data_IF_887650173677
#
_entry.id   IF_887650173677
#
_cell.length_a   1.000
_cell.length_b   1.000
_cell.length_c   1.000
_cell.angle_alpha   90.00
_cell.angle_beta   90.00
_cell.angle_gamma   90.00
#
_symmetry.space_group_name_H-M   'P 1'
#
loop_
_entity.id
_entity.type
_entity.pdbx_description
1 polymer ?
#
# COMPACT_ATOMS: atom_id res chain seq x y z
N UNK A 1 0.81 5.37 17.79
CA UNK A 1 0.32 4.83 16.37
C UNK A 1 -0.46 3.93 15.96
N UNK A 2 -1.49 3.82 15.11
CA UNK A 2 -2.04 2.53 15.11
C UNK A 2 -1.94 1.60 13.87
N UNK A 3 -1.92 0.68 14.28
CA UNK A 3 -1.83 -0.48 13.10
C UNK A 3 -2.99 -1.40 12.97
N UNK A 4 -3.29 -1.14 12.33
CA UNK A 4 -4.77 -2.21 12.05
C UNK A 4 -4.82 -3.10 11.34
N UNK A 5 -3.90 -3.44 10.80
CA UNK A 5 -3.03 -4.83 9.95
C UNK A 5 -3.45 -6.07 10.47
N UNK A 6 -3.90 -7.19 10.41
CA UNK A 6 -4.00 -8.27 11.11
C UNK A 6 -2.39 -9.11 10.81
N UNK A 7 -2.02 -8.79 9.62
CA UNK A 7 -0.46 -9.47 9.06
C UNK A 7 0.17 -8.72 9.93
N UNK A 8 1.45 -9.40 10.26
CA UNK A 8 2.32 -8.79 11.23
C UNK A 8 3.24 -7.92 11.15
N UNK A 9 3.87 -6.77 11.77
CA UNK A 9 4.51 -5.43 11.78
C UNK A 9 5.94 -5.69 10.72
N UNK A 10 6.13 -6.86 10.73
CA UNK A 10 7.39 -7.38 9.06
C UNK A 10 7.14 -7.62 8.64
N UNK A 11 5.79 -8.02 7.97
CA UNK A 11 5.19 -8.61 6.81
C UNK A 11 5.88 -7.95 5.97
N UNK A 12 6.89 -8.47 4.99
CA UNK A 12 7.23 -7.77 3.94
C UNK A 12 6.19 -7.22 2.92
N UNK A 13 6.19 -6.22 2.33
CA UNK A 13 5.43 -5.29 1.27
C UNK A 13 6.07 -5.01 0.06
N UNK A 14 5.54 -4.64 -0.95
CA UNK A 14 5.92 -3.90 -2.38
C UNK A 14 5.44 -2.98 -2.35
N UNK A 15 6.87 -1.62 -2.43
CA UNK A 15 6.17 -0.65 -2.84
C UNK A 15 7.46 0.38 -3.90
N UNK A 16 7.22 1.69 -3.67
CA UNK A 16 8.75 2.01 -4.67
C UNK A 16 9.28 2.91 -3.86
N UNK A 17 10.64 3.27 -4.44
CA UNK A 17 11.95 4.01 -4.13
C UNK A 17 10.94 5.42 -3.59
N UNK A 18 10.22 6.16 -4.55
CA UNK A 18 9.62 7.42 -4.59
C UNK A 18 8.52 7.95 -3.47
N UNK A 19 7.59 6.77 -3.40
CA UNK A 19 7.17 6.62 -1.94
C UNK A 19 7.74 6.69 -0.45
N UNK A 20 8.94 5.74 -0.76
CA UNK A 20 9.82 5.70 0.45
C UNK A 20 10.37 7.11 0.58
N UNK A 21 10.90 7.42 -0.59
CA UNK A 21 11.56 8.71 -0.26
C UNK A 21 10.52 9.87 0.07
N UNK A 22 9.35 9.87 0.01
CA UNK A 22 8.24 10.91 0.12
C UNK A 22 8.24 11.79 -1.02
N UNK A 23 8.64 11.52 -2.23
CA UNK A 23 8.77 12.33 -3.33
C UNK A 23 7.02 12.03 -4.18
N UNK A 24 6.27 10.87 -3.75
CA UNK A 24 5.18 10.29 -4.36
C UNK A 24 4.38 10.13 -3.07
N UNK A 25 2.68 9.80 -2.91
CA UNK A 25 1.87 9.20 -2.07
C UNK A 25 1.51 8.06 -2.58
N UNK A 26 1.05 7.13 -1.77
CA UNK A 26 0.47 6.03 -1.58
C UNK A 26 -1.10 6.50 -1.86
N UNK A 27 -1.36 6.27 -3.24
CA UNK A 27 -2.85 6.21 -4.20
C UNK A 27 -3.31 5.09 -4.86
N UNK A 28 -2.58 3.89 -5.11
CA UNK A 28 -3.48 2.53 -4.89
C UNK A 28 -2.40 1.65 -4.24
N UNK A 29 -3.42 0.66 -3.29
CA UNK A 29 -2.79 -0.41 -2.88
C UNK A 29 -3.97 -1.70 -3.26
N UNK A 30 -3.09 -3.11 -3.75
CA UNK A 30 -3.37 -4.18 -4.17
C UNK A 30 -3.33 -4.72 -2.94
N UNK A 31 -4.16 -6.41 -2.68
CA UNK A 31 -4.15 -7.28 -1.94
C UNK A 31 -4.19 -8.40 -2.71
N UNK A 32 -2.73 -8.96 -3.45
CA UNK A 32 -2.64 -9.91 -4.43
C UNK A 32 -3.15 -11.13 -4.09
N UNK A 33 -4.11 -11.63 -4.52
CA UNK A 33 -5.02 -12.57 -4.51
C UNK A 33 -3.83 -14.42 -4.59
N UNK A 34 -2.97 -14.24 -5.52
CA UNK A 34 -1.92 -15.59 -5.79
C UNK A 34 -1.20 -15.51 -4.95
N UNK A 35 -0.39 -14.63 -3.92
CA UNK A 35 0.58 -14.85 -3.11
C UNK A 35 0.53 -14.11 -1.82
N UNK A 36 -0.96 -13.13 -1.65
CA UNK A 36 -1.24 -12.44 -0.71
C UNK A 36 -0.93 -11.04 -0.47
N UNK A 37 0.81 -10.91 -1.27
CA UNK A 37 1.18 -9.85 -1.25
C UNK A 37 0.47 -8.86 -1.06
N UNK A 38 0.77 -7.47 -0.19
CA UNK A 38 0.48 -5.92 -0.37
C UNK A 38 1.44 -5.69 -1.14
N UNK A 39 0.62 -4.35 -2.26
CA UNK A 39 1.27 -3.60 -2.39
C UNK A 39 1.08 -2.09 -2.54
N UNK A 40 1.79 -1.04 -2.33
CA UNK A 40 1.56 0.15 -1.98
C UNK A 40 1.96 1.09 -3.04
N UNK A 41 1.66 1.59 -3.48
CA UNK A 41 1.85 2.15 -4.97
C UNK A 41 1.48 3.54 -5.34
N UNK A 42 1.78 4.44 -6.51
CA UNK A 42 1.44 5.42 -6.30
C UNK A 42 0.24 5.99 -7.14
N UNK A 43 0.01 5.02 -8.02
CA UNK A 43 -0.89 4.65 -9.45
C UNK A 43 -0.33 5.18 -10.97
N UNK A 44 1.04 5.63 -10.86
CA UNK A 44 1.46 5.12 -12.10
C UNK A 44 2.41 4.30 -11.93
N UNK A 45 2.87 4.10 -13.52
CA UNK A 45 3.19 2.93 -13.94
C UNK A 45 4.61 2.74 -12.87
N UNK A 46 4.82 1.08 -12.64
CA UNK A 46 6.07 0.88 -11.66
C UNK A 46 7.19 0.32 -12.75
N UNK A 47 8.18 1.17 -12.10
CA UNK A 47 9.51 0.85 -13.48
C UNK A 47 10.11 -0.44 -12.17
N UNK A 48 10.52 -1.70 -12.82
CA UNK A 48 11.09 -2.47 -12.11
C UNK A 48 12.24 -2.01 -11.14
N UNK A 49 13.29 -1.34 -11.49
CA UNK A 49 14.56 -1.14 -10.99
C UNK A 49 13.78 0.49 -10.01
N UNK A 50 12.46 0.72 -9.65
CA UNK A 50 12.04 1.52 -8.49
C UNK A 50 11.00 0.72 -8.04
N UNK A 51 11.22 -0.56 -7.41
CA UNK A 51 10.49 -1.76 -6.81
C UNK A 51 10.96 -1.86 -5.51
N UNK A 52 10.56 -1.68 -4.13
CA UNK A 52 11.22 -2.27 -3.21
C UNK A 52 10.47 -3.08 -1.90
N UNK A 53 11.31 -3.52 -1.36
CA UNK A 53 10.30 -4.41 -0.36
C UNK A 53 10.83 -3.85 0.78
N UNK A 54 9.31 -3.26 1.54
CA UNK A 54 9.59 -3.17 3.01
C UNK A 54 8.95 -3.91 3.87
N UNK A 55 8.90 -3.14 5.28
CA UNK A 55 8.15 -3.80 6.05
C UNK A 55 6.68 -2.81 5.89
N UNK A 56 6.03 -3.94 6.28
CA UNK A 56 4.17 -3.30 6.63
C UNK A 56 4.44 -1.92 7.38
N UNK A 57 5.09 -2.33 8.81
CA UNK A 57 5.17 -1.43 9.66
C UNK A 57 5.37 0.14 8.93
N UNK A 58 6.47 -0.20 8.18
CA UNK A 58 7.24 1.02 7.57
C UNK A 58 6.18 1.64 6.56
N UNK A 59 5.61 1.42 5.80
CA UNK A 59 4.43 1.69 5.32
C UNK A 59 3.10 2.81 6.01
N UNK A 60 2.96 1.80 7.36
CA UNK A 60 2.13 2.46 8.09
C UNK A 60 2.61 4.02 8.86
N UNK A 61 4.12 3.98 9.28
CA UNK A 61 4.88 4.44 9.74
C UNK A 61 4.98 6.20 8.42
N UNK A 62 5.16 5.73 7.01
CA UNK A 62 5.07 6.55 6.20
C UNK A 62 4.02 7.57 6.05
N UNK A 63 2.88 6.46 5.88
CA UNK A 63 1.13 7.18 5.99
C UNK A 63 0.10 6.43 6.79
N UNK A 64 0.26 6.60 7.65
CA UNK A 64 -1.12 5.83 8.82
C UNK A 64 -2.50 6.44 8.06
N UNK A 65 -2.91 6.54 6.97
CA UNK A 65 -4.19 6.81 6.22
C UNK A 65 -4.46 5.22 5.56
N UNK A 66 -3.05 4.13 5.40
CA UNK A 66 -3.52 3.12 4.62
C UNK A 66 -3.98 1.93 6.16
N UNK A 67 -4.11 1.96 6.98
CA UNK A 67 -4.84 1.87 8.36
C UNK A 67 -6.97 1.80 7.79
N UNK A 68 -7.03 2.57 7.31
CA UNK A 68 -8.33 2.92 6.73
C UNK A 68 -8.61 1.35 5.41
N UNK A 69 -7.63 1.07 4.96
CA UNK A 69 -7.81 -0.23 4.51
C UNK A 69 -7.34 -1.33 4.41
N UNK A 70 -6.91 -1.56 6.11
CA UNK A 70 -6.24 -2.51 6.49
C UNK A 70 -6.92 -3.79 6.28
N UNK A 71 -8.20 -3.58 5.86
CA UNK A 71 -9.55 -4.57 6.27
C UNK A 71 -9.67 -5.53 4.07
N UNK A 72 -8.81 -5.02 3.62
CA UNK A 72 -9.00 -4.77 2.26
C UNK A 72 -8.78 -6.03 1.53
N UNK A 73 -9.78 -7.14 1.25
CA UNK A 73 -9.78 -8.30 0.52
C UNK A 73 -8.76 -9.23 -0.46
N UNK A 74 -8.34 -10.18 -0.34
CA UNK A 74 -7.42 -10.63 -1.61
C UNK A 74 -8.39 -10.82 -2.92
N UNK A 75 -7.28 -10.29 -3.63
CA UNK A 75 -7.85 -9.98 -4.78
C UNK A 75 -9.03 -8.60 -5.01
N UNK A 76 -8.71 -7.83 -4.16
CA UNK A 76 -9.17 -6.45 -4.32
C UNK A 76 -8.03 -5.49 -4.33
N UNK A 77 -8.45 -4.13 -5.15
CA UNK A 77 -7.64 -2.87 -4.99
C UNK A 77 -8.18 -1.78 -4.08
N UNK A 78 -7.34 -0.54 -3.83
CA UNK A 78 -8.02 0.17 -2.79
C UNK A 78 -7.38 1.57 -3.87
N UNK A 79 -8.14 2.86 -4.41
CA UNK A 79 -7.17 3.84 -5.15
C UNK A 79 -7.83 4.90 -4.41
N UNK A 80 -7.59 6.36 -4.67
CA UNK A 80 -7.71 7.32 -4.42
C UNK A 80 -7.20 8.46 -5.43
N UNK A 81 -7.54 9.78 -5.30
CA UNK A 81 -6.97 10.34 -6.32
C UNK A 81 -5.66 11.47 -5.75
N UNK A 82 -6.26 11.62 -3.95
CA UNK A 82 -4.79 12.60 -2.97
C UNK A 82 -5.21 11.93 -1.82
N UNK A 83 -4.01 12.02 -1.04
CA UNK A 83 -3.76 11.91 0.44
C UNK A 83 -5.45 12.30 1.33
N UNK A 84 -6.11 13.67 0.12
CA UNK A 84 -6.93 14.22 0.65
C UNK A 84 -8.51 13.02 0.77
N UNK A 85 -8.50 12.44 -0.25
CA UNK A 85 -9.70 12.10 -0.27
C UNK A 85 -9.64 10.86 0.06
N UNK A 86 -11.35 10.05 0.23
CA UNK A 86 -11.86 8.67 0.80
C UNK A 86 -11.05 6.97 -0.18
N UNK A 87 -10.40 6.41 0.36
CA UNK A 87 -10.35 5.17 -0.38
C UNK A 87 -11.81 4.99 -0.97
N UNK A 88 -11.26 4.42 -2.37
CA UNK A 88 -12.30 3.28 -3.17
C UNK A 88 -11.75 1.97 -3.09
N UNK A 89 -12.82 1.07 -2.69
CA UNK A 89 -12.10 -0.16 -2.77
C UNK A 89 -12.84 -0.73 -4.01
N UNK A 90 -12.02 -1.89 -4.53
CA UNK A 90 -12.65 -2.61 -5.92
C UNK A 90 -12.19 -3.83 -5.88
N UNK A 91 -13.01 -5.06 -6.49
CA UNK A 91 -12.44 -5.95 -6.57
C UNK A 91 -11.49 -6.17 -7.74
N UNK A 92 -10.80 -6.59 -8.27
CA UNK A 92 -9.42 -6.45 -8.90
C UNK A 92 -10.32 -7.60 -9.93
#
# INVERSE_FOLDING_TARGET
>A
MNYNFVDEKNTMVITTKNIVNKKKSILLVSHDEDDGMWEFLDGDDVKEEDAMIVSLFEIVQLDSTVNQIADLRLGWISYRDSIQNEWIKQKN
#
